data_IF_369965297847
#
_entry.id   IF_369965297847
#
_cell.length_a   1.000
_cell.length_b   1.000
_cell.length_c   1.000
_cell.angle_alpha   90.00
_cell.angle_beta   90.00
_cell.angle_gamma   90.00
#
_symmetry.space_group_name_H-M   'P 1'
#
loop_
_entity.id
_entity.type
_entity.pdbx_description
1 polymer ?
#
# COMPACT_ATOMS: atom_id res chain seq x y z
N UNK A 1 -11.37 -30.83 19.46
CA UNK A 1 -11.36 -30.04 17.76
C UNK A 1 -10.05 -28.97 17.76
N UNK A 2 -8.66 -29.56 17.59
CA UNK A 2 -7.99 -28.57 17.32
C UNK A 2 -7.63 -28.83 15.96
N UNK A 3 -7.78 -28.05 15.61
CA UNK A 3 -7.79 -28.24 13.82
C UNK A 3 -5.87 -27.21 14.11
N UNK A 4 -5.36 -27.58 12.35
CA UNK A 4 -4.35 -27.08 12.45
C UNK A 4 -4.31 -25.49 11.83
N UNK A 5 -3.86 -25.08 12.74
CA UNK A 5 -3.65 -23.32 12.18
C UNK A 5 -3.55 -23.30 10.60
N UNK A 6 -3.92 -23.11 9.73
CA UNK A 6 -4.07 -22.84 8.76
C UNK A 6 -4.11 -21.69 8.43
N UNK A 7 -3.03 -20.52 7.98
CA UNK A 7 -3.13 -19.53 7.57
C UNK A 7 -2.19 -19.07 5.94
N UNK A 8 -3.48 -18.38 5.37
CA UNK A 8 -3.12 -17.97 4.00
C UNK A 8 -2.04 -17.17 4.24
N UNK A 9 -0.80 -16.82 3.49
CA UNK A 9 -0.08 -15.51 3.15
C UNK A 9 -0.99 -14.40 2.60
N UNK A 10 -0.91 -13.00 3.22
CA UNK A 10 -1.50 -11.88 2.29
C UNK A 10 -0.54 -12.19 1.02
N UNK A 11 -1.62 -11.87 -0.16
CA UNK A 11 -0.92 -11.40 -1.31
C UNK A 11 -0.10 -9.96 -1.36
N UNK A 12 0.96 -9.15 -0.61
CA UNK A 12 1.67 -8.07 -0.48
C UNK A 12 1.47 -7.49 -2.32
N UNK A 13 0.79 -6.32 -2.29
CA UNK A 13 0.84 -5.65 -3.72
C UNK A 13 2.72 -5.11 -3.52
N UNK A 14 3.30 -5.78 -3.38
CA UNK A 14 4.83 -5.25 -3.60
C UNK A 14 5.61 -4.85 -4.47
N UNK A 15 5.21 -6.27 -6.41
CA UNK A 15 5.25 -6.04 -6.86
C UNK A 15 4.37 -5.19 -8.16
N UNK A 16 4.75 -4.92 -9.44
CA UNK A 16 3.80 -4.41 -10.56
C UNK A 16 3.53 -5.64 -11.19
N UNK A 17 2.46 -6.49 -11.19
CA UNK A 17 1.90 -7.69 -11.74
C UNK A 17 1.09 -7.76 -12.70
N UNK A 18 1.08 -8.38 -13.70
CA UNK A 18 -0.44 -8.45 -14.97
C UNK A 18 -1.78 -8.80 -13.95
N UNK A 19 -2.83 -7.95 -13.71
CA UNK A 19 -3.74 -8.10 -13.38
C UNK A 19 -4.85 -8.16 -14.33
N UNK A 20 -4.56 -7.99 -15.55
CA UNK A 20 -5.69 -8.22 -16.55
C UNK A 20 -5.10 -9.48 -17.53
N UNK A 21 -5.38 -9.58 -18.68
CA UNK A 21 -5.67 -10.43 -19.82
C UNK A 21 -6.81 -10.71 -20.79
N UNK A 22 -6.31 -11.44 -21.79
CA UNK A 22 -7.76 -11.70 -22.63
C UNK A 22 -9.57 -12.30 -21.80
N UNK A 23 -10.06 -11.67 -22.18
CA UNK A 23 -11.36 -11.61 -21.22
C UNK A 23 -11.18 -11.89 -19.12
N UNK A 24 -10.20 -11.58 -19.01
CA UNK A 24 -10.67 -11.68 -17.19
C UNK A 24 -9.62 -10.46 -16.55
N UNK A 25 -10.35 -10.21 -15.79
CA UNK A 25 -9.36 -9.10 -14.91
C UNK A 25 -9.14 -9.65 -13.40
N UNK A 26 -8.41 -9.22 -12.40
CA UNK A 26 -8.08 -9.85 -10.99
C UNK A 26 -8.40 -8.57 -10.49
N UNK A 27 -9.17 -8.84 -9.20
CA UNK A 27 -9.73 -7.63 -8.42
C UNK A 27 -9.46 -8.31 -6.63
N UNK A 28 -8.70 -7.21 -5.68
CA UNK A 28 -8.97 -7.38 -4.51
C UNK A 28 -7.64 -8.23 -4.46
N UNK A 29 -7.38 -9.38 -3.59
CA UNK A 29 -6.69 -10.19 -3.19
C UNK A 29 -6.05 -10.90 -4.19
N UNK A 30 -6.75 -11.35 -5.53
CA UNK A 30 -6.28 -12.44 -6.59
C UNK A 30 -5.55 -12.04 -7.28
N UNK A 31 -5.69 -10.38 -7.28
CA UNK A 31 -4.78 -9.02 -8.08
C UNK A 31 -3.81 -8.62 -7.10
N UNK A 32 -3.41 -9.65 -6.16
CA UNK A 32 -2.83 -8.81 -5.17
C UNK A 32 -2.11 -7.51 -4.64
N UNK A 33 -3.73 -6.65 -4.71
CA UNK A 33 -3.88 -5.27 -4.59
C UNK A 33 -3.88 -4.88 -2.91
N UNK A 34 -3.65 -6.11 -2.04
CA UNK A 34 -3.60 -5.56 -0.29
C UNK A 34 -2.67 -4.76 0.18
N UNK A 35 -2.45 -3.94 0.80
CA UNK A 35 -1.40 -2.87 1.28
C UNK A 35 -0.14 -3.19 2.02
N UNK A 36 0.72 -3.16 1.62
CA UNK A 36 1.91 -3.79 2.62
C UNK A 36 2.39 -3.86 3.96
N UNK A 37 2.08 -2.62 3.75
CA UNK A 37 2.11 -1.64 5.76
C UNK A 37 0.87 -2.37 6.58
N UNK A 38 -0.46 -1.94 6.05
CA UNK A 38 -1.72 -2.46 6.96
C UNK A 38 -2.12 -3.66 7.41
N UNK A 39 -2.18 -4.54 6.27
CA UNK A 39 -2.32 -5.54 5.47
C UNK A 39 -3.88 -5.11 4.96
N UNK A 40 -4.40 -4.14 4.67
CA UNK A 40 -5.77 -3.52 4.70
C UNK A 40 -6.16 -3.70 2.82
N UNK A 41 -7.41 -4.64 3.03
CA UNK A 41 -7.40 -5.44 1.36
C UNK A 41 -9.02 -5.00 1.24
N UNK A 42 -9.23 -4.43 1.73
CA UNK A 42 -11.30 -3.99 1.61
C UNK A 42 -11.30 -2.85 0.68
N UNK A 43 -10.65 -1.85 0.83
CA UNK A 43 -10.27 -0.94 0.27
C UNK A 43 -9.65 -0.73 -1.26
N UNK A 44 -8.76 -1.39 -1.56
CA UNK A 44 -8.62 -1.67 -2.71
C UNK A 44 -9.53 -2.65 -3.16
N UNK A 45 -9.72 -3.62 -2.46
CA UNK A 45 -10.46 -4.73 -3.24
C UNK A 45 -12.28 -3.68 -4.02
N UNK A 46 -12.17 -2.72 -3.02
CA UNK A 46 -13.49 -2.18 -3.19
C UNK A 46 -13.38 -1.45 -5.06
N UNK A 47 -12.07 -0.62 -5.08
CA UNK A 47 -11.41 0.36 -6.34
C UNK A 47 -10.96 -0.69 -7.27
N UNK A 48 -10.36 -1.74 -7.18
CA UNK A 48 -10.29 -2.24 -7.97
C UNK A 48 -11.48 -3.44 -8.71
N UNK A 49 -12.65 -3.37 -7.99
CA UNK A 49 -13.97 -3.91 -8.60
C UNK A 49 -14.61 -3.28 -9.28
N UNK A 50 -14.87 -1.55 -8.70
CA UNK A 50 -14.99 -0.44 -9.35
C UNK A 50 -14.55 -0.65 -10.64
N UNK A 51 -13.41 -0.42 -10.64
CA UNK A 51 -12.47 0.15 -12.24
C UNK A 51 -12.37 -0.76 -13.00
N UNK A 52 -12.61 -2.51 -12.57
CA UNK A 52 -12.92 -3.59 -13.56
C UNK A 52 -14.54 -3.74 -14.18
N UNK A 53 -15.58 -3.41 -13.15
CA UNK A 53 -16.71 -3.39 -13.77
C UNK A 53 -16.86 -1.90 -15.16
N UNK A 54 -16.05 -0.64 -14.98
CA UNK A 54 -16.05 0.31 -15.78
C UNK A 54 -15.26 -0.13 -16.87
N UNK A 55 -14.23 -0.94 -17.02
CA UNK A 55 -13.11 -1.54 -18.19
C UNK A 55 -14.48 -2.49 -18.96
N UNK A 56 -15.01 -3.68 -18.11
CA UNK A 56 -15.89 -4.42 -18.62
C UNK A 56 -17.08 -3.57 -19.32
N UNK A 57 -17.73 -2.81 -18.72
CA UNK A 57 -18.71 -1.89 -19.31
C UNK A 57 -17.99 -1.79 -20.60
N UNK A 58 -16.94 -0.89 -20.52
CA UNK A 58 -16.42 -0.31 -22.13
C UNK A 58 -15.94 -1.66 -23.13
N UNK A 59 -15.66 -2.65 -22.54
CA UNK A 59 -15.40 -3.88 -23.43
C UNK A 59 -16.66 -4.35 -23.99
N UNK A 60 -17.82 -4.40 -24.01
CA UNK A 60 -19.01 -4.55 -24.09
C UNK A 60 -19.20 -3.69 -25.03
N UNK A 61 -19.47 -2.45 -24.67
CA UNK A 61 -20.01 -1.46 -25.68
C UNK A 61 -18.85 -1.44 -26.94
N UNK A 62 -17.22 -1.82 -27.24
CA UNK A 62 -16.38 -1.82 -28.18
C UNK A 62 -16.51 -3.49 -28.37
N UNK A 63 -17.10 -3.93 -27.87
CA UNK A 63 -16.95 -5.44 -28.17
C UNK A 63 -15.24 -6.17 -28.39
N UNK A 64 -14.69 -5.50 -27.72
CA UNK A 64 -13.37 -5.77 -27.65
C UNK A 64 -12.60 -6.38 -26.32
N UNK A 65 -12.42 -7.75 -26.29
CA UNK A 65 -11.64 -8.27 -24.78
C UNK A 65 -10.27 -8.95 -25.12
N UNK A 66 -9.51 -8.08 -25.81
CA UNK A 66 -8.25 -8.50 -25.80
C UNK A 66 -7.75 -8.31 -25.15
N UNK A 67 -6.34 -8.84 -24.70
CA UNK A 67 -5.23 -8.55 -23.97
C UNK A 67 -4.97 -6.84 -24.00
N UNK A 68 -4.76 -6.52 -25.56
CA UNK A 68 -4.10 -5.30 -25.62
C UNK A 68 -5.41 -3.83 -25.05
N UNK A 69 -6.34 -4.20 -25.13
CA UNK A 69 -7.30 -3.45 -24.38
C UNK A 69 -7.74 -3.38 -23.44
N UNK A 70 -8.22 -4.56 -22.82
CA UNK A 70 -7.93 -4.75 -21.07
C UNK A 70 -6.82 -4.77 -20.06
N UNK A 71 -5.77 -3.91 -20.92
CA UNK A 71 -4.33 -3.78 -19.92
C UNK A 71 -4.78 -2.19 -19.40
N UNK A 72 -5.63 -1.53 -19.92
CA UNK A 72 -5.88 -0.10 -19.67
C UNK A 72 -6.29 -0.50 -17.88
N UNK A 73 -7.38 -1.42 -17.71
CA UNK A 73 -7.51 -1.38 -16.55
C UNK A 73 -6.30 -1.79 -15.63
N UNK A 74 -5.37 -2.72 -16.01
CA UNK A 74 -4.15 -2.54 -15.01
C UNK A 74 -2.96 -1.09 -15.05
N UNK A 75 -2.94 -0.36 -16.46
CA UNK A 75 -2.65 1.33 -16.12
C UNK A 75 -3.79 1.96 -15.09
N UNK A 76 -4.65 1.99 -14.71
CA UNK A 76 -5.83 2.52 -14.18
C UNK A 76 -5.43 2.67 -12.98
N UNK A 77 -5.94 0.77 -12.26
CA UNK A 77 -5.35 0.48 -11.00
C UNK A 77 -4.01 0.68 -10.97
N UNK A 78 -3.39 1.13 -11.35
CA UNK A 78 -1.46 1.02 -11.10
C UNK A 78 -1.65 2.98 -10.57
N UNK A 79 -2.43 3.89 -11.50
CA UNK A 79 -2.66 5.11 -10.88
C UNK A 79 -3.07 5.58 -9.83
N UNK A 80 -4.47 4.88 -9.47
CA UNK A 80 -4.99 4.76 -7.94
C UNK A 80 -4.06 4.48 -7.30
N UNK A 81 -3.79 2.49 -7.06
CA UNK A 81 -3.43 2.57 -6.01
C UNK A 81 -2.03 2.52 -5.56
N UNK A 82 -1.43 2.61 -7.03
CA UNK A 82 -0.33 2.34 -7.14
C UNK A 82 1.00 3.35 -6.46
N UNK A 83 0.75 4.55 -5.69
CA UNK A 83 1.38 5.47 -5.51
C UNK A 83 1.33 5.12 -3.87
N UNK A 84 -0.03 4.79 -3.32
CA UNK A 84 -0.24 4.55 -1.51
C UNK A 84 0.58 3.22 -1.43
N UNK A 85 -0.03 1.88 -2.35
CA UNK A 85 0.76 0.50 -2.41
C UNK A 85 2.44 0.77 -2.38
N UNK A 86 3.16 1.59 -3.28
CA UNK A 86 4.43 1.78 -2.93
C UNK A 86 4.89 2.25 -1.62
N UNK A 87 4.44 3.73 -1.20
CA UNK A 87 4.43 4.43 -0.39
C UNK A 87 4.50 3.17 1.04
N UNK A 88 3.33 2.54 1.31
CA UNK A 88 3.30 1.48 2.15
C UNK A 88 4.40 0.25 1.88
N UNK A 89 4.67 0.14 0.96
CA UNK A 89 5.66 -1.20 0.77
C UNK A 89 7.33 -0.59 1.09
N UNK A 90 7.51 1.03 1.01
CA UNK A 90 8.46 1.20 1.13
C UNK A 90 8.45 1.56 2.97
N UNK A 91 7.43 2.07 3.50
CA UNK A 91 7.62 2.06 5.09
C UNK A 91 7.62 0.72 5.65
N UNK A 92 7.02 -0.25 5.14
CA UNK A 92 7.14 -1.48 5.52
C UNK A 92 8.78 -2.42 5.49
N UNK A 93 9.70 -2.14 4.65
CA UNK A 93 10.69 -1.80 4.13
C UNK A 93 11.43 -0.95 5.01
N UNK A 94 11.49 0.09 5.25
CA UNK A 94 12.56 0.79 6.94
C UNK A 94 12.35 0.18 7.65
N UNK A 95 10.84 -0.43 8.24
CA UNK A 95 10.98 -0.85 9.12
C UNK A 95 11.28 -2.92 9.73
N UNK A 96 11.34 -3.07 8.06
CA UNK A 96 12.74 -3.96 8.99
C UNK A 96 14.21 -4.19 9.11
N UNK A 97 14.44 -2.97 9.30
CA UNK A 97 15.79 -1.86 9.13
C UNK A 97 16.46 -1.95 10.73
N UNK A 98 16.50 -2.93 11.16
CA UNK A 98 17.03 -2.91 12.77
C UNK A 98 17.66 -1.93 13.82
N UNK A 99 18.46 -1.09 12.54
CA UNK A 99 18.99 0.33 13.26
C UNK A 99 18.05 1.46 13.23
N UNK A 100 17.02 1.24 12.17
CA UNK A 100 15.82 2.27 12.23
C UNK A 100 14.85 2.03 13.07
N UNK A 101 14.27 1.22 13.43
CA UNK A 101 13.54 0.81 14.51
C UNK A 101 14.01 1.23 15.84
N UNK A 102 15.63 0.77 16.19
CA UNK A 102 16.15 1.35 17.56
C UNK A 102 16.35 2.86 17.46
N UNK A 103 16.41 3.22 16.55
CA UNK A 103 16.54 5.07 16.39
C UNK A 103 14.98 5.24 16.45
N UNK A 104 13.90 4.91 15.87
CA UNK A 104 12.53 5.08 16.33
C UNK A 104 12.47 5.11 17.40
N UNK A 105 12.87 3.50 18.09
CA UNK A 105 12.16 3.43 19.69
C UNK A 105 13.33 5.06 20.87
N UNK A 106 14.26 4.97 20.12
CA UNK A 106 15.24 6.03 20.73
C UNK A 106 14.05 7.48 20.65
N UNK A 107 13.27 7.55 19.64
CA UNK A 107 12.94 9.27 19.22
C UNK A 107 11.32 8.96 20.43
N UNK A 108 10.49 8.05 19.69
CA UNK A 108 9.54 7.76 20.64
C UNK A 108 9.16 7.78 22.60
N UNK A 109 10.46 7.38 23.14
CA UNK A 109 10.84 6.66 24.10
C UNK A 109 10.69 8.59 24.61
N UNK A 110 11.10 9.11 23.69
CA UNK A 110 11.56 10.85 24.45
C UNK A 110 10.79 11.89 23.85
N UNK A 111 9.75 11.92 22.96
CA UNK A 111 8.81 12.63 22.48
C UNK A 111 7.62 12.14 22.32
N UNK A 112 6.64 12.28 22.93
CA UNK A 112 4.88 12.31 23.76
C UNK A 112 4.53 12.62 22.08
N UNK A 113 5.12 13.99 21.29
CA UNK A 113 4.36 14.69 20.25
C UNK A 113 4.63 13.55 18.69
N UNK A 114 5.32 12.47 18.71
CA UNK A 114 5.46 11.86 17.42
C UNK A 114 4.56 10.58 17.92
N UNK A 115 4.28 10.33 19.27
CA UNK A 115 2.93 9.22 18.86
C UNK A 115 1.77 10.03 18.46
N UNK A 116 1.47 11.45 19.04
CA UNK A 116 0.44 12.10 18.35
C UNK A 116 0.60 12.00 16.84
N UNK A 117 1.56 12.19 16.21
CA UNK A 117 1.85 12.51 14.89
C UNK A 117 2.01 11.06 14.25
N UNK A 118 2.34 9.96 14.68
CA UNK A 118 1.71 8.29 14.00
C UNK A 118 0.16 8.06 14.02
N UNK A 119 -0.44 8.90 15.31
CA UNK A 119 -1.81 8.37 15.28
C UNK A 119 -2.50 9.47 14.14
N UNK A 120 -2.19 10.59 13.71
CA UNK A 120 -2.78 11.39 12.66
C UNK A 120 -2.28 10.98 11.70
N UNK A 121 -0.98 10.07 11.02
CA UNK A 121 -0.36 9.73 10.14
C UNK A 121 -1.25 8.40 9.95
N UNK A 122 -1.99 7.95 10.53
CA UNK A 122 -3.18 6.87 10.40
C UNK A 122 -4.59 7.37 9.64
N UNK A 123 -4.63 8.57 9.51
CA UNK A 123 -6.12 9.35 9.06
C UNK A 123 -5.42 10.23 7.81
N UNK A 124 -4.08 10.35 7.63
CA UNK A 124 -3.73 11.39 6.42
C UNK A 124 -2.50 10.94 5.73
N UNK A 125 -2.69 10.77 4.23
CA UNK A 125 -1.67 10.06 3.99
C UNK A 125 -0.61 10.96 3.11
N UNK A 126 -0.94 12.45 3.11
CA UNK A 126 0.26 13.19 2.75
C UNK A 126 1.45 13.43 3.68
N UNK A 127 0.90 12.99 5.34
CA UNK A 127 2.09 12.48 6.27
C UNK A 127 3.22 11.56 5.68
N UNK A 128 2.89 10.58 5.42
CA UNK A 128 3.02 9.45 5.22
C UNK A 128 4.42 9.24 4.76
N UNK A 129 4.78 10.32 3.30
CA UNK A 129 5.41 10.31 2.32
C UNK A 129 6.78 11.60 3.01
N UNK A 130 6.78 11.81 4.23
CA UNK A 130 7.61 12.21 4.87
C UNK A 130 8.49 11.65 5.84
N UNK A 131 8.20 10.64 6.02
CA UNK A 131 9.02 9.44 7.21
C UNK A 131 9.72 9.06 5.94
N UNK A 132 9.62 8.27 4.69
CA UNK A 132 10.21 7.83 3.84
C UNK A 132 11.36 9.03 3.93
N UNK A 133 11.43 9.75 3.80
CA UNK A 133 12.82 11.12 4.27
C UNK A 133 13.81 10.94 5.21
N UNK A 134 15.31 10.36 4.93
CA UNK A 134 16.36 9.88 5.78
C UNK A 134 16.28 11.84 6.56
N UNK A 135 16.20 13.11 6.21
CA UNK A 135 16.48 14.54 6.50
C UNK A 135 15.10 14.50 7.27
N UNK A 136 14.05 14.13 7.47
CA UNK A 136 13.01 14.16 8.42
C UNK A 136 13.55 13.50 9.75
N UNK A 137 13.77 12.41 9.59
CA UNK A 137 14.49 11.69 11.16
C UNK A 137 15.87 12.43 11.45
N UNK A 138 16.24 13.37 10.57
CA UNK A 138 17.78 13.65 11.23
C UNK A 138 17.73 15.01 11.83
N UNK A 139 16.37 15.44 11.47
CA UNK A 139 15.66 16.85 11.94
C UNK A 139 15.12 16.41 13.06
N UNK A 140 14.29 15.67 13.53
CA UNK A 140 13.27 15.42 14.54
C UNK A 140 14.40 14.63 15.78
N UNK A 141 15.37 14.52 15.20
CA UNK A 141 16.60 13.77 16.64
C UNK A 141 17.26 15.03 17.03
N UNK A 142 17.67 16.21 15.59
CA UNK A 142 18.23 17.18 16.40
C UNK A 142 17.24 18.20 17.08
N UNK A 143 16.04 18.07 16.98
CA UNK A 143 14.76 18.99 17.07
C UNK A 143 14.77 18.34 18.93
N UNK A 144 15.60 17.45 19.35
CA UNK A 144 15.55 16.80 20.77
C UNK A 144 16.36 17.44 21.51
N UNK A 145 17.58 18.42 21.02
CA UNK A 145 18.69 19.12 21.56
C UNK A 145 18.55 20.22 21.93
N UNK A 146 17.09 21.28 21.75
CA UNK A 146 16.78 22.24 21.94
C UNK A 146 15.69 22.77 22.85
N UNK A 147 15.58 22.08 23.88
CA UNK A 147 14.54 21.75 24.85
C UNK A 147 15.45 21.54 26.29
#
# INVERSE_FOLDING_TARGET
MIGKLEGYGLPLGSKSRHISGERFMLVGDAGHLVDPLTGEGIGHAFYSGFIAAEQARDCFEKNDFSEAYMKEYDVRVARVLGSEMKLSYRLQTLMRVVPIVNLLGSIISGNRKFLEVLSRMYNDFDLRGQLVKPFFWIKMFFSKRKS
#
